data_IF_445826718882
#
_entry.id   IF_445826718882
#
_cell.length_a   1.000
_cell.length_b   1.000
_cell.length_c   1.000
_cell.angle_alpha   90.00
_cell.angle_beta   90.00
_cell.angle_gamma   90.00
#
_symmetry.space_group_name_H-M   'P 1'
#
loop_
_entity.id
_entity.type
_entity.pdbx_description
1 polymer ?
#
# COMPACT_ATOMS: atom_id res chain seq x y z
N UNK A 1 27.22 -21.96 26.48
CA UNK A 1 26.24 -20.79 27.38
C UNK A 1 27.25 -19.29 27.03
N UNK A 2 28.84 -19.58 27.23
CA UNK A 2 29.68 -18.23 26.73
C UNK A 2 29.65 -17.46 25.70
N UNK A 3 29.11 -18.59 24.82
CA UNK A 3 29.46 -18.16 23.21
C UNK A 3 27.91 -16.81 22.73
N UNK A 4 27.23 -17.33 23.22
CA UNK A 4 25.35 -16.85 22.72
C UNK A 4 25.72 -15.51 23.75
N UNK A 5 26.41 -15.00 24.75
CA UNK A 5 26.19 -13.54 25.47
C UNK A 5 27.17 -12.63 24.94
N UNK A 6 28.28 -13.53 24.28
CA UNK A 6 29.54 -12.14 23.50
C UNK A 6 28.53 -11.78 22.25
N UNK A 7 27.90 -12.40 21.31
CA UNK A 7 27.12 -11.84 20.55
C UNK A 7 25.96 -11.45 20.44
N UNK A 8 25.50 -11.51 21.66
CA UNK A 8 24.30 -10.75 22.43
C UNK A 8 24.51 -9.30 22.73
N UNK A 9 25.80 -8.67 23.33
CA UNK A 9 26.09 -7.48 23.56
C UNK A 9 26.39 -6.86 22.67
N UNK A 10 27.50 -7.34 21.56
CA UNK A 10 27.92 -7.31 20.39
C UNK A 10 26.84 -6.45 19.28
N UNK A 11 25.97 -7.28 18.94
CA UNK A 11 24.18 -7.12 18.46
C UNK A 11 23.68 -5.49 18.60
N UNK A 12 23.61 -5.93 19.91
CA UNK A 12 22.92 -4.76 20.50
C UNK A 12 23.43 -3.23 20.38
N UNK A 13 25.10 -3.45 20.59
CA UNK A 13 25.77 -1.51 20.02
C UNK A 13 26.03 -2.02 18.77
N UNK A 14 25.73 -2.61 17.52
CA UNK A 14 25.65 -2.56 16.48
C UNK A 14 24.14 -1.78 15.70
N UNK A 15 22.73 -2.66 16.85
CA UNK A 15 21.76 -2.02 16.11
C UNK A 15 21.88 -0.36 17.24
N UNK A 16 22.30 -0.03 17.75
CA UNK A 16 21.71 1.01 18.78
C UNK A 16 23.01 1.84 17.66
N UNK A 17 24.04 1.89 17.55
CA UNK A 17 24.72 2.64 16.02
C UNK A 17 24.02 3.12 15.08
N UNK A 18 23.30 2.24 14.45
CA UNK A 18 22.23 2.32 13.14
C UNK A 18 20.93 3.07 13.99
N UNK A 19 20.85 3.23 14.65
CA UNK A 19 19.44 4.31 15.92
C UNK A 19 18.45 3.05 15.99
N UNK A 20 18.32 2.04 15.54
CA UNK A 20 17.53 1.03 16.14
C UNK A 20 17.24 0.86 17.70
N UNK A 21 15.59 1.01 17.70
CA UNK A 21 15.49 1.11 19.84
C UNK A 21 15.44 -0.76 19.83
N UNK A 22 15.95 -0.73 21.10
CA UNK A 22 15.75 -2.00 21.73
C UNK A 22 14.10 -3.04 21.64
N UNK A 23 13.41 -1.74 21.62
CA UNK A 23 12.12 -2.47 21.39
C UNK A 23 11.53 -3.14 20.66
N UNK A 24 12.32 -2.90 18.98
CA UNK A 24 12.34 -3.59 17.92
C UNK A 24 12.88 -4.85 17.80
N UNK A 25 13.82 -5.14 18.91
CA UNK A 25 14.81 -6.23 19.01
C UNK A 25 13.68 -7.37 19.74
N UNK A 26 13.02 -6.93 20.82
CA UNK A 26 12.26 -8.06 21.61
C UNK A 26 11.35 -8.71 20.72
N UNK A 27 10.84 -7.42 19.30
CA UNK A 27 9.84 -8.15 18.46
C UNK A 27 10.87 -9.86 17.61
N UNK A 28 12.43 -9.50 17.28
CA UNK A 28 12.51 -10.61 16.55
C UNK A 28 13.84 -11.18 17.71
N UNK A 29 14.00 -11.87 18.69
CA UNK A 29 14.93 -12.35 19.34
C UNK A 29 16.11 -13.41 18.31
N UNK A 30 15.53 -13.91 16.91
CA UNK A 30 16.00 -15.00 16.65
C UNK A 30 17.42 -14.14 15.94
N UNK A 31 17.64 -12.49 16.06
CA UNK A 31 18.38 -11.59 15.63
C UNK A 31 19.65 -11.85 16.26
N UNK A 32 19.58 -12.16 17.23
CA UNK A 32 20.90 -13.04 18.10
C UNK A 32 21.52 -14.06 17.89
N UNK A 33 21.13 -14.88 16.96
CA UNK A 33 21.88 -16.01 16.34
C UNK A 33 22.31 -15.67 15.52
N UNK A 34 22.80 -14.23 14.96
CA UNK A 34 23.30 -14.27 13.77
C UNK A 34 24.66 -13.37 14.99
N UNK A 35 26.06 -13.64 14.20
CA UNK A 35 27.07 -12.62 13.98
C UNK A 35 27.41 -11.44 13.75
N UNK A 36 27.42 -10.94 14.86
CA UNK A 36 27.44 -9.02 14.61
C UNK A 36 27.93 -8.61 13.21
N UNK A 37 29.14 -9.28 12.70
CA UNK A 37 29.34 -9.07 11.33
C UNK A 37 28.35 -8.35 10.17
N UNK A 38 27.67 -10.24 10.43
CA UNK A 38 26.26 -10.53 9.28
C UNK A 38 25.29 -9.41 9.69
N UNK A 39 25.12 -8.82 11.30
CA UNK A 39 24.03 -8.09 11.48
C UNK A 39 24.62 -6.83 10.73
N UNK A 40 25.37 -6.35 10.62
CA UNK A 40 26.30 -5.16 10.45
C UNK A 40 26.19 -4.92 8.74
N UNK A 41 26.77 -5.80 8.16
CA UNK A 41 26.61 -6.51 6.40
C UNK A 41 25.45 -5.62 5.83
N UNK A 42 23.98 -6.55 6.57
CA UNK A 42 22.99 -6.85 6.35
C UNK A 42 22.26 -4.77 6.53
N UNK A 43 22.71 -4.55 7.70
CA UNK A 43 22.04 -3.52 8.02
C UNK A 43 22.69 -2.63 6.93
N UNK A 44 24.01 -2.29 6.21
CA UNK A 44 24.80 -1.02 5.32
C UNK A 44 23.78 -1.65 4.01
N UNK A 45 23.76 -2.90 3.53
CA UNK A 45 22.68 -3.03 2.60
C UNK A 45 21.41 -2.59 2.62
N UNK A 46 21.09 -2.82 3.62
CA UNK A 46 19.27 -2.26 4.22
C UNK A 46 19.47 -0.88 3.75
N UNK A 47 19.83 -0.31 4.47
CA UNK A 47 20.26 1.35 3.93
C UNK A 47 20.92 1.68 2.42
N UNK A 48 21.22 0.87 1.84
CA UNK A 48 21.77 1.09 0.40
C UNK A 48 21.07 1.16 -0.85
N UNK A 49 19.76 0.23 0.17
CA UNK A 49 18.33 0.14 -1.39
C UNK A 49 17.45 0.80 -0.87
N UNK A 50 17.25 1.40 -1.46
CA UNK A 50 16.29 2.83 -1.26
C UNK A 50 14.95 2.48 -0.46
N UNK A 51 14.10 1.33 -1.08
CA UNK A 51 13.05 0.70 -0.59
C UNK A 51 13.22 0.40 1.15
N UNK A 52 14.10 0.04 0.84
CA UNK A 52 14.60 -0.68 2.24
C UNK A 52 14.66 0.63 3.29
N UNK A 53 15.46 1.39 2.97
CA UNK A 53 16.11 2.30 3.74
C UNK A 53 14.87 3.06 4.55
N UNK A 54 13.88 3.44 4.15
CA UNK A 54 12.57 3.70 4.81
C UNK A 54 12.61 2.93 5.64
N UNK A 55 12.47 1.81 6.11
CA UNK A 55 12.33 1.27 7.08
C UNK A 55 12.84 0.58 8.25
N UNK A 56 14.21 1.31 8.22
CA UNK A 56 15.40 1.55 9.13
C UNK A 56 14.17 2.03 10.75
N UNK A 57 13.27 2.79 10.71
CA UNK A 57 12.75 3.16 12.06
C UNK A 57 11.60 2.14 11.96
N UNK A 58 11.54 1.30 11.61
CA UNK A 58 10.45 0.50 11.72
C UNK A 58 10.46 -0.95 12.63
N UNK A 59 9.79 -1.12 13.89
CA UNK A 59 9.89 -2.18 14.06
C UNK A 59 9.99 -3.49 14.24
N UNK A 60 9.64 -3.88 12.97
CA UNK A 60 10.09 -5.02 11.93
C UNK A 60 11.28 -5.06 11.60
N UNK A 61 12.04 -4.09 12.02
CA UNK A 61 13.85 -3.67 11.23
C UNK A 61 14.59 -4.68 11.53
N UNK A 62 14.46 -5.40 12.58
CA UNK A 62 15.35 -6.38 13.45
C UNK A 62 14.47 -8.03 12.38
N UNK A 63 13.93 -8.17 12.06
CA UNK A 63 12.92 -9.56 10.57
C UNK A 63 13.83 -9.31 9.76
N UNK A 64 13.70 -7.91 9.23
CA UNK A 64 14.17 -7.66 7.90
C UNK A 64 15.72 -8.01 7.67
N UNK A 65 16.21 -7.94 8.80
CA UNK A 65 17.61 -8.36 8.99
C UNK A 65 17.83 -9.54 9.09
N UNK A 66 17.23 -10.63 10.00
CA UNK A 66 17.08 -11.92 9.81
C UNK A 66 16.63 -12.39 8.44
N UNK A 67 15.79 -12.02 8.31
CA UNK A 67 15.51 -13.11 6.83
C UNK A 67 15.40 -11.91 5.54
N UNK A 68 17.31 -11.46 5.62
CA UNK A 68 17.68 -10.67 4.44
C UNK A 68 17.29 -11.40 3.14
N UNK A 69 17.54 -12.79 3.15
CA UNK A 69 18.07 -13.39 1.69
C UNK A 69 16.31 -13.53 0.68
N UNK A 70 15.49 -14.09 1.88
CA UNK A 70 14.01 -14.21 1.56
C UNK A 70 13.39 -12.61 1.24
N UNK A 71 13.70 -11.51 1.94
CA UNK A 71 13.31 -9.99 2.14
C UNK A 71 13.89 -9.56 1.07
N UNK A 72 15.30 -9.97 0.18
CA UNK A 72 15.06 -9.51 -1.00
C UNK A 72 14.63 -10.23 -2.19
N UNK A 73 14.56 -11.50 -1.88
CA UNK A 73 13.76 -12.58 -2.99
C UNK A 73 12.82 -11.58 -3.37
N UNK A 74 11.89 -11.55 -2.45
CA UNK A 74 10.63 -10.88 -2.15
C UNK A 74 10.48 -9.31 -2.80
N UNK A 75 11.40 -8.76 -2.64
CA UNK A 75 11.40 -7.14 -2.83
C UNK A 75 11.07 -7.34 -4.42
N UNK A 76 12.96 -7.97 -5.17
CA UNK A 76 12.74 -8.18 -6.15
C UNK A 76 11.17 -8.28 -7.38
N UNK A 77 10.39 -9.32 -6.00
CA UNK A 77 9.34 -9.81 -6.96
C UNK A 77 8.37 -8.39 -6.77
N UNK A 78 8.15 -7.48 -5.89
CA UNK A 78 7.54 -7.04 -5.27
C UNK A 78 7.50 -5.64 -6.35
N UNK A 79 8.90 -5.20 -6.14
CA UNK A 79 8.95 -4.53 -7.12
C UNK A 79 8.63 -4.50 -8.53
N UNK A 80 8.45 -5.60 -9.16
CA UNK A 80 8.30 -6.20 -10.84
C UNK A 80 6.50 -6.05 -10.77
N UNK A 81 6.15 -5.70 -9.50
CA UNK A 81 4.54 -5.45 -9.00
C UNK A 81 4.16 -4.37 -9.01
N UNK A 82 5.14 -3.05 -8.24
CA UNK A 82 4.87 -2.08 -7.98
C UNK A 82 4.43 -1.71 -6.73
N UNK A 83 4.53 -2.42 -5.70
CA UNK A 83 3.39 -3.54 -4.74
C UNK A 83 4.53 -3.64 -3.10
N UNK A 84 5.54 -2.55 -3.06
CA UNK A 84 5.91 -3.13 -1.63
C UNK A 84 5.24 -2.53 -0.59
N UNK A 85 5.14 -3.32 0.87
CA UNK A 85 4.75 -3.86 1.41
C UNK A 85 5.64 -4.50 2.67
N UNK A 86 6.02 -3.87 3.75
CA UNK A 86 6.69 -4.53 4.42
C UNK A 86 6.61 -5.50 5.37
N UNK A 87 5.44 -6.03 5.65
CA UNK A 87 4.82 -7.25 6.25
C UNK A 87 4.54 -8.26 5.44
N UNK A 88 4.92 -7.74 4.03
CA UNK A 88 4.84 -8.96 3.13
C UNK A 88 6.09 -9.14 2.81
N UNK A 89 7.86 -8.78 3.25
CA UNK A 89 8.97 -9.10 2.81
C UNK A 89 9.04 -9.94 4.10
N UNK A 90 8.47 -9.79 5.36
CA UNK A 90 8.73 -10.49 6.43
C UNK A 90 7.66 -11.89 7.31
N UNK A 91 7.03 -12.20 5.91
CA UNK A 91 5.49 -13.00 6.55
C UNK A 91 5.88 -14.41 6.10
N UNK A 92 5.46 -15.31 6.59
CA UNK A 92 5.69 -16.49 6.40
C UNK A 92 5.59 -16.98 4.88
N UNK A 93 6.30 -17.77 4.31
CA UNK A 93 5.81 -18.55 2.76
C UNK A 93 4.17 -18.69 2.78
N UNK A 94 3.10 -19.44 3.36
CA UNK A 94 1.90 -19.43 3.39
C UNK A 94 1.36 -18.36 3.28
N UNK A 95 1.38 -17.28 3.92
CA UNK A 95 0.96 -15.81 3.84
C UNK A 95 0.91 -15.25 2.69
N UNK A 96 2.17 -15.51 2.48
CA UNK A 96 2.96 -14.73 1.14
C UNK A 96 2.39 -15.23 -0.31
N UNK A 97 2.40 -16.10 -0.32
CA UNK A 97 1.97 -17.26 -1.17
C UNK A 97 -0.24 -16.87 -1.32
N UNK A 98 -0.81 -17.20 -0.48
CA UNK A 98 -2.01 -16.77 0.27
C UNK A 98 -2.09 -15.33 -0.55
N UNK A 99 -1.07 -14.22 -0.36
CA UNK A 99 -1.59 -12.87 -1.21
C UNK A 99 -1.19 -12.60 -2.47
N UNK A 100 -0.12 -13.50 -2.86
CA UNK A 100 0.22 -13.54 -4.14
C UNK A 100 -0.83 -14.24 -4.94
N UNK A 101 -1.40 -15.46 -4.62
CA UNK A 101 -2.46 -16.11 -5.50
C UNK A 101 -3.93 -15.14 -4.72
N UNK A 102 -4.15 -14.71 -4.12
CA UNK A 102 -5.30 -13.73 -3.70
C UNK A 102 -5.07 -11.84 -4.36
N UNK A 103 -4.07 -11.90 -4.46
CA UNK A 103 -4.19 -10.32 -4.94
C UNK A 103 -4.59 -9.35 -4.34
N UNK A 104 -4.80 -9.62 -2.80
CA UNK A 104 -5.29 -9.09 -1.58
C UNK A 104 -4.67 -8.28 -0.72
N UNK A 105 -4.23 -7.60 -0.34
CA UNK A 105 -3.13 -6.88 1.22
C UNK A 105 -4.48 -6.48 1.56
N UNK A 106 -5.03 -7.37 3.20
CA UNK A 106 -5.57 -6.54 4.13
C UNK A 106 -5.35 -5.35 4.76
N UNK A 107 -3.63 -5.52 4.59
CA UNK A 107 -3.09 -4.45 5.47
C UNK A 107 -3.39 -2.86 4.61
N UNK A 108 -3.32 -3.23 3.12
CA UNK A 108 -3.61 -1.51 2.60
C UNK A 108 -5.03 -1.01 2.67
N UNK A 109 -5.66 -2.25 2.44
CA UNK A 109 -7.06 -1.81 3.08
C UNK A 109 -7.39 -1.37 4.16
N UNK A 110 -6.61 -1.73 5.37
CA UNK A 110 -6.90 -0.72 6.76
C UNK A 110 -6.24 0.57 6.88
N UNK A 111 -5.17 0.39 5.81
CA UNK A 111 -4.14 1.95 6.13
C UNK A 111 -5.12 3.19 5.18
N UNK A 112 -5.43 2.45 4.15
CA UNK A 112 -6.96 3.54 3.66
C UNK A 112 -8.00 3.70 4.62
N UNK A 113 -8.67 2.94 5.40
CA UNK A 113 -9.59 3.38 6.33
C UNK A 113 -9.16 4.03 7.24
N UNK A 114 -7.90 4.42 8.16
CA UNK A 114 -7.33 5.02 8.82
C UNK A 114 -7.14 6.43 8.13
N UNK A 115 -6.45 6.53 7.28
CA UNK A 115 -6.38 7.42 6.72
C UNK A 115 -7.55 8.69 6.26
N UNK A 116 -8.56 7.82 6.01
CA UNK A 116 -9.68 8.42 5.35
C UNK A 116 -10.82 8.74 6.59
N UNK A 117 -10.59 7.63 7.14
CA UNK A 117 -11.61 8.44 9.02
C UNK A 117 -10.77 9.63 9.86
N UNK A 118 -9.22 9.65 9.41
CA UNK A 118 -8.80 10.88 10.24
C UNK A 118 -9.26 12.00 8.92
N UNK A 119 -9.40 12.03 7.67
CA UNK A 119 -9.59 13.30 6.85
C UNK A 119 -10.95 13.85 6.80
N UNK A 120 -11.75 12.50 6.58
CA UNK A 120 -13.54 13.20 6.43
C UNK A 120 -13.99 13.25 7.49
N UNK A 121 -13.47 12.41 9.02
CA UNK A 121 -14.01 12.55 9.75
C UNK A 121 -15.22 11.69 10.00
N UNK A 122 -15.17 10.57 9.18
CA UNK A 122 -16.37 9.67 9.12
C UNK A 122 -16.24 8.17 9.58
N UNK A 123 -17.21 7.23 9.91
CA UNK A 123 -16.90 6.39 10.61
C UNK A 123 -16.57 5.29 9.72
N UNK A 124 -15.38 4.45 10.32
CA UNK A 124 -14.85 3.52 9.28
C UNK A 124 -15.97 2.12 8.66
N UNK A 125 -16.44 2.42 9.20
CA UNK A 125 -17.93 0.94 8.63
C UNK A 125 -18.57 1.93 7.49
N UNK A 126 -19.05 3.75 7.88
CA UNK A 126 -19.45 3.84 6.36
C UNK A 126 -18.65 4.06 5.19
N UNK A 127 -17.68 4.53 5.62
CA UNK A 127 -16.38 4.63 4.34
C UNK A 127 -16.32 3.34 3.74
N UNK A 128 -16.10 2.18 4.24
CA UNK A 128 -16.09 1.22 3.85
C UNK A 128 -17.38 0.82 2.82
N UNK A 129 -18.18 1.14 3.00
CA UNK A 129 -19.66 0.48 2.84
C UNK A 129 -19.79 1.10 1.69
N UNK A 130 -18.80 2.78 1.23
CA UNK A 130 -19.18 3.78 0.31
C UNK A 130 -17.99 3.15 -0.90
N UNK A 131 -16.77 2.36 -0.62
CA UNK A 131 -15.78 2.31 -1.39
C UNK A 131 -16.08 1.11 -1.68
N UNK A 132 -16.73 -0.03 -1.19
CA UNK A 132 -17.02 -0.98 -1.22
C UNK A 132 -18.43 -1.42 -2.96
N UNK A 133 -18.31 0.19 -3.30
CA UNK A 133 -19.46 0.08 -4.38
C UNK A 133 -18.39 -0.31 -5.63
N UNK A 134 -16.99 0.48 -5.84
CA UNK A 134 -16.46 0.59 -6.56
C UNK A 134 -15.54 -1.37 -6.79
N UNK A 135 -15.51 -1.53 -8.13
CA UNK A 135 -15.24 -3.16 -7.65
C UNK A 135 -13.52 -3.28 -7.17
N UNK A 136 -13.08 -2.47 -7.75
CA UNK A 136 -11.41 -2.25 -7.88
C UNK A 136 -11.05 -1.75 -6.18
N UNK A 137 -11.72 -1.31 -5.06
CA UNK A 137 -11.55 -0.03 -3.98
C UNK A 137 -10.13 -0.76 -3.39
N UNK A 138 -10.03 -2.14 -3.14
CA UNK A 138 -9.32 -3.17 -2.40
C UNK A 138 -7.60 -2.75 -3.14
N UNK A 139 -7.64 -2.58 -4.48
CA UNK A 139 -6.68 -2.71 -5.47
C UNK A 139 -5.51 -1.46 -5.38
N UNK A 140 -6.60 -0.24 -5.75
CA UNK A 140 -6.22 0.86 -5.25
C UNK A 140 -4.73 1.52 -3.96
N UNK A 141 -4.17 1.97 -4.63
CA UNK A 141 -2.84 2.08 -3.39
C UNK A 141 -3.63 3.60 -2.73
N UNK A 142 -2.78 3.55 -1.53
CA UNK A 142 -3.10 4.45 -0.44
C UNK A 142 -2.47 6.11 -0.92
N UNK A 143 -1.14 5.65 -1.91
CA UNK A 143 -0.77 7.07 -2.50
C UNK A 143 -1.44 7.70 -3.36
N UNK A 144 -2.11 6.70 -4.55
CA UNK A 144 -3.61 7.24 -5.09
C UNK A 144 -4.30 8.09 -4.10
N UNK A 145 -5.01 7.02 -3.62
CA UNK A 145 -5.84 8.03 -2.43
C UNK A 145 -5.42 9.39 -2.13
N UNK A 146 -3.93 8.76 -1.54
CA UNK A 146 -3.69 10.53 -0.82
C UNK A 146 -3.74 11.50 -1.60
N UNK A 147 -2.90 11.37 -2.79
CA UNK A 147 -2.80 12.73 -3.76
C UNK A 147 -4.51 12.90 -4.39
N UNK A 148 -5.10 12.08 -4.61
CA UNK A 148 -6.42 12.62 -5.21
C UNK A 148 -7.30 13.24 -4.17
N UNK A 149 -7.43 13.07 -2.55
CA UNK A 149 -7.70 13.63 -2.05
C UNK A 149 -7.31 15.37 -1.11
N UNK A 150 -5.78 14.93 -1.81
CA UNK A 150 -5.12 16.08 -1.15
C UNK A 150 -5.51 17.22 -2.63
N UNK A 151 -5.78 16.90 -3.97
CA UNK A 151 -5.82 17.80 -5.21
C UNK A 151 -7.34 18.14 -5.08
N UNK A 152 -8.42 17.61 -4.32
CA UNK A 152 -9.83 17.82 -4.46
C UNK A 152 -9.64 18.57 -3.25
N UNK A 153 -8.64 18.57 -1.79
CA UNK A 153 -8.87 19.50 -0.68
C UNK A 153 -8.66 20.91 -1.61
N UNK A 154 -7.78 21.06 -2.53
CA UNK A 154 -6.65 22.15 -2.93
C UNK A 154 -7.63 22.94 -3.55
N UNK A 155 -8.82 22.17 -4.24
CA UNK A 155 -9.90 22.84 -4.98
C UNK A 155 -10.78 23.09 -4.85
N UNK A 156 -11.24 23.09 -3.26
CA UNK A 156 -11.95 23.89 -2.39
C UNK A 156 -13.52 22.81 -2.74
N UNK A 157 -13.09 21.37 -2.99
CA UNK A 157 -14.50 20.72 -2.49
C UNK A 157 -14.31 20.03 -1.21
N UNK A 158 -16.06 20.14 -0.19
CA UNK A 158 -16.22 19.98 0.79
C UNK A 158 -16.10 18.62 1.66
N UNK A 159 -15.83 18.28 2.37
CA UNK A 159 -15.55 17.24 3.12
C UNK A 159 -17.09 15.88 2.93
N UNK A 160 -18.37 16.67 2.81
CA UNK A 160 -19.50 15.93 2.85
C UNK A 160 -19.75 16.06 1.31
N UNK A 161 -19.42 16.74 0.22
CA UNK A 161 -19.00 15.95 -1.20
C UNK A 161 -17.91 15.35 -1.25
N UNK A 162 -16.98 15.05 -0.78
CA UNK A 162 -16.30 13.79 -1.00
C UNK A 162 -16.20 12.88 -0.40
N UNK A 163 -17.24 12.77 0.78
CA UNK A 163 -17.76 11.75 1.59
C UNK A 163 -18.99 10.85 0.40
N UNK A 164 -19.66 12.27 0.00
CA UNK A 164 -20.67 11.35 -1.44
C UNK A 164 -19.97 11.03 -2.77
N UNK A 165 -19.15 11.26 -2.91
CA UNK A 165 -18.26 10.90 -3.98
C UNK A 165 -17.26 9.97 -3.76
N UNK A 166 -16.95 9.41 -2.78
CA UNK A 166 -15.78 8.78 -2.22
C UNK A 166 -15.36 7.99 -2.87
N UNK A 167 -15.89 7.14 -4.53
CA UNK A 167 -15.55 6.72 -5.23
C UNK A 167 -14.28 7.39 -6.09
N UNK A 168 -14.04 8.48 -6.05
CA UNK A 168 -13.52 9.81 -7.00
C UNK A 168 -12.21 9.46 -6.41
N UNK A 169 -11.97 9.03 -4.97
CA UNK A 169 -10.80 9.18 -4.98
C UNK A 169 -9.45 7.91 -5.29
N UNK A 170 -10.33 7.07 -5.55
CA UNK A 170 -9.73 5.58 -6.24
C UNK A 170 -9.08 6.37 -7.86
N UNK A 171 -9.27 6.95 -8.06
CA UNK A 171 -8.87 7.57 -9.65
C UNK A 171 -7.63 8.33 -9.60
N UNK A 172 -6.45 7.81 -10.47
CA UNK A 172 -5.61 8.84 -10.56
C UNK A 172 -5.86 10.80 -10.94
N UNK A 173 -4.99 11.61 -9.94
CA UNK A 173 -5.17 12.99 -10.37
C UNK A 173 -5.23 13.40 -11.44
N UNK A 174 -4.31 13.16 -12.83
CA UNK A 174 -4.84 13.76 -14.23
C UNK A 174 -5.84 13.03 -14.47
N UNK A 175 -6.35 11.59 -14.39
CA UNK A 175 -7.77 11.82 -14.84
C UNK A 175 -9.16 12.43 -14.33
N UNK A 176 -8.82 12.44 -13.10
CA UNK A 176 -9.69 13.74 -12.16
C UNK A 176 -9.54 15.50 -13.28
N UNK A 177 -8.32 15.63 -13.32
CA UNK A 177 -8.16 16.72 -13.47
C UNK A 177 -8.99 17.02 -15.38
N UNK A 178 -8.50 15.80 -16.32
CA UNK A 178 -8.96 16.05 -17.42
C UNK A 178 -10.78 15.80 -17.30
N UNK A 179 -11.01 15.35 -16.27
CA UNK A 179 -12.61 14.80 -16.09
C UNK A 179 -13.37 16.21 -15.31
N UNK A 180 -12.49 16.65 -15.01
CA UNK A 180 -13.18 18.33 -14.39
C UNK A 180 -13.75 19.15 -15.98
N UNK A 181 -12.47 19.03 -16.56
CA UNK A 181 -12.58 20.26 -17.73
C UNK A 181 -13.28 19.74 -18.66
N UNK A 182 -13.32 18.01 -19.08
CA UNK A 182 -14.50 17.49 -19.87
C UNK A 182 -16.05 18.19 -19.32
N UNK A 183 -16.15 18.03 -18.22
CA UNK A 183 -17.10 18.14 -17.42
C UNK A 183 -17.81 19.57 -17.29
N UNK A 184 -16.91 20.47 -17.51
CA UNK A 184 -17.21 22.11 -17.23
C UNK A 184 -17.66 22.51 -18.82
N UNK A 185 -17.30 21.54 -19.79
CA UNK A 185 -17.42 21.77 -21.33
C UNK A 185 -18.31 21.29 -21.75
N UNK A 186 -19.38 20.54 -20.69
CA UNK A 186 -20.26 19.92 -21.27
C UNK A 186 -21.71 20.85 -22.04
N UNK A 187 -21.98 21.03 -22.26
CA UNK A 187 -23.63 21.27 -23.53
C UNK A 187 -24.76 21.06 -23.01
N UNK A 188 -24.59 19.58 -23.10
CA UNK A 188 -25.89 19.13 -22.28
C UNK A 188 -26.56 18.93 -20.99
N UNK A 189 -25.81 19.57 -20.00
CA UNK A 189 -25.89 19.87 -18.93
C UNK A 189 -26.25 21.41 -18.44
N UNK A 190 -27.09 21.97 -19.20
CA UNK A 190 -27.15 23.39 -19.21
C UNK A 190 -27.94 24.24 -17.99
N UNK A 191 -28.93 22.86 -18.13
CA UNK A 191 -30.03 23.32 -16.59
C UNK A 191 -29.30 22.94 -15.14
N UNK A 192 -28.03 22.53 -15.50
CA UNK A 192 -27.59 21.99 -14.34
C UNK A 192 -26.55 23.52 -13.29
N UNK A 193 -25.98 23.77 -14.60
CA UNK A 193 -25.28 25.62 -14.49
C UNK A 193 -26.18 26.39 -13.92
N UNK A 194 -25.29 27.83 -13.11
CA UNK A 194 -25.65 28.52 -12.33
C UNK A 194 -25.53 30.00 -13.57
N UNK A 195 -26.38 30.75 -12.63
CA UNK A 195 -26.20 32.14 -13.54
C UNK A 195 -24.68 32.98 -14.40
N UNK A 196 -23.57 32.36 -13.91
CA UNK A 196 -22.26 32.49 -13.96
C UNK A 196 -22.12 31.11 -14.98
N UNK A 197 -22.48 30.78 -15.50
CA UNK A 197 -22.49 29.68 -16.84
C UNK A 197 -21.82 28.68 -16.12
N UNK A 198 -21.41 28.14 -14.34
CA UNK A 198 -20.28 27.39 -14.30
C UNK A 198 -21.44 26.13 -13.78
N UNK A 199 -21.04 25.04 -13.54
CA UNK A 199 -21.51 23.92 -12.88
C UNK A 199 -21.79 23.92 -11.54
N UNK A 200 -23.34 23.90 -11.23
CA UNK A 200 -23.64 23.95 -9.56
C UNK A 200 -23.05 22.82 -8.77
N UNK A 201 -22.09 23.07 -7.72
CA UNK A 201 -20.97 22.53 -6.98
C UNK A 201 -21.55 21.83 -6.24
N UNK A 202 -23.16 21.23 -5.95
CA UNK A 202 -23.58 19.98 -5.93
C UNK A 202 -23.88 18.66 -6.97
N UNK A 203 -23.47 18.93 -8.11
CA UNK A 203 -23.36 18.50 -9.20
C UNK A 203 -22.20 17.80 -10.01
N UNK A 204 -21.33 19.13 -9.53
CA UNK A 204 -19.72 18.44 -9.93
C UNK A 204 -18.94 16.86 -10.07
N UNK A 205 -19.13 17.01 -8.91
CA UNK A 205 -18.03 15.66 -8.55
C UNK A 205 -19.00 14.46 -8.57
N UNK A 206 -20.75 14.33 -8.74
CA UNK A 206 -21.19 12.97 -9.80
C UNK A 206 -20.93 13.29 -10.95
N UNK A 207 -20.74 14.14 -11.96
CA UNK A 207 -20.37 14.46 -13.05
C UNK A 207 -19.31 14.11 -13.83
N UNK A 208 -18.09 14.42 -13.12
CA UNK A 208 -16.87 13.89 -13.03
C UNK A 208 -16.86 12.41 -13.06
N UNK A 209 -17.42 11.94 -11.70
CA UNK A 209 -17.35 10.58 -11.66
C UNK A 209 -18.49 9.80 -12.54
N UNK A 210 -19.05 10.48 -13.58
CA UNK A 210 -19.78 9.38 -14.56
C UNK A 210 -18.90 10.25 -16.16
N UNK A 211 -18.36 11.06 -16.02
CA UNK A 211 -17.25 11.36 -17.04
C UNK A 211 -15.77 10.26 -17.21
N UNK A 212 -15.63 9.97 -16.35
CA UNK A 212 -14.59 9.09 -15.77
C UNK A 212 -14.80 7.64 -15.76
N UNK A 213 -16.21 7.14 -16.11
CA UNK A 213 -16.40 5.73 -15.68
C UNK A 213 -17.51 6.05 -17.24
N UNK A 214 -18.08 6.76 -17.78
CA UNK A 214 -18.81 6.60 -19.21
C UNK A 214 -18.11 5.58 -20.09
N UNK A 215 -16.65 5.56 -20.67
CA UNK A 215 -16.12 5.03 -22.05
C UNK A 215 -16.27 3.75 -21.21
N UNK A 216 -15.99 3.37 -19.76
CA UNK A 216 -16.09 2.10 -19.22
C UNK A 216 -16.74 1.10 -19.27
N UNK A 217 -18.13 1.53 -19.40
CA UNK A 217 -19.67 1.02 -18.78
C UNK A 217 -19.52 0.63 -17.36
N UNK A 218 -19.36 1.92 -16.75
CA UNK A 218 -19.23 1.46 -15.33
C UNK A 218 -18.52 0.35 -14.51
N UNK A 219 -17.35 -0.07 -15.28
CA UNK A 219 -16.78 -1.47 -14.77
C UNK A 219 -16.00 -0.99 -13.45
N UNK A 220 -15.40 -0.14 -13.64
CA UNK A 220 -14.62 0.23 -12.68
C UNK A 220 -13.25 0.63 -12.84
N UNK A 221 -13.13 0.12 -14.46
CA UNK A 221 -11.62 0.04 -15.25
C UNK A 221 -10.69 1.12 -15.60
N UNK A 222 -11.56 2.65 -15.25
CA UNK A 222 -11.51 3.60 -15.46
C UNK A 222 -10.17 4.42 -14.25
N UNK A 223 -10.20 3.44 -13.48
CA UNK A 223 -9.32 3.92 -12.26
C UNK A 223 -7.66 3.19 -13.02
N UNK A 224 -7.31 2.49 -13.52
CA UNK A 224 -6.34 2.15 -14.32
C UNK A 224 -5.65 2.96 -15.28
N UNK A 225 -4.26 3.72 -15.34
CA UNK A 225 -3.70 4.69 -16.45
C UNK A 225 -3.33 3.49 -17.83
N UNK A 226 -4.66 4.09 -18.73
CA UNK A 226 -4.54 3.50 -19.76
C UNK A 226 -3.45 4.06 -20.82
N UNK A 227 -2.82 5.03 -20.36
CA UNK A 227 -1.92 5.68 -21.26
C UNK A 227 -0.76 5.00 -21.49
N UNK A 228 -0.43 3.65 -21.00
CA UNK A 228 0.28 2.09 -22.21
C UNK A 228 -0.26 1.64 -23.26
N UNK A 229 -0.08 2.62 -24.23
CA UNK A 229 -0.74 1.29 -25.43
C UNK A 229 -0.52 -0.02 -25.44
N UNK A 230 -1.98 -0.46 -25.03
CA UNK A 230 -1.73 -2.15 -24.88
C UNK A 230 -1.00 -3.19 -26.36
N UNK A 231 0.27 -2.95 -25.63
CA UNK A 231 1.21 -4.43 -26.05
C UNK A 231 0.27 -5.89 -25.14
N UNK A 232 -0.90 -6.35 -26.17
CA UNK A 232 -1.41 -7.55 -25.90
C UNK A 232 0.03 -8.52 -25.81
N UNK A 233 0.22 -8.71 -24.07
CA UNK A 233 0.35 -9.46 -23.84
C UNK A 233 -0.17 -10.58 -23.36
N UNK A 234 -0.06 -11.73 -23.99
CA UNK A 234 -1.03 -12.77 -24.60
C UNK A 234 -1.10 -13.61 -23.09
N UNK A 235 -2.11 -13.88 -22.29
CA UNK A 235 -2.04 -14.83 -21.47
C UNK A 235 -1.73 -16.33 -21.69
N UNK A 236 -0.39 -16.11 -21.63
CA UNK A 236 0.29 -17.97 -21.86
C UNK A 236 1.59 -17.97 -20.72
N UNK A 237 2.13 -16.89 -20.26
CA UNK A 237 3.63 -17.23 -19.83
C UNK A 237 4.19 -16.31 -18.24
N UNK A 238 3.15 -17.02 -17.35
CA UNK A 238 3.20 -16.74 -15.99
C UNK A 238 4.58 -17.52 -15.55
N UNK A 239 5.54 -17.05 -14.92
CA UNK A 239 6.19 -17.81 -14.85
C UNK A 239 6.01 -18.50 -13.23
N UNK A 240 5.38 -19.70 -13.13
CA UNK A 240 5.34 -20.43 -11.94
C UNK A 240 6.92 -20.38 -10.94
N UNK A 241 6.65 -19.09 -10.25
CA UNK A 241 7.96 -18.88 -9.54
C UNK A 241 7.12 -20.22 -8.17
N UNK A 242 7.91 -21.56 -7.97
CA UNK A 242 7.90 -22.46 -7.29
C UNK A 242 8.95 -22.24 -6.35
N UNK A 243 9.07 -21.18 -5.23
CA UNK A 243 9.28 -20.86 -3.78
C UNK A 243 9.53 -22.01 -2.80
N UNK A 244 11.03 -22.63 -2.66
CA UNK A 244 11.20 -23.92 -2.42
C UNK A 244 10.66 -24.22 -0.54
N UNK A 245 9.85 -25.02 -0.66
CA UNK A 245 9.50 -25.36 1.03
C UNK A 245 10.83 -25.40 2.00
N UNK A 246 11.41 -24.27 1.74
CA UNK A 246 12.48 -24.50 3.20
C UNK A 246 11.72 -25.02 4.65
N UNK A 247 11.93 -26.17 5.08
CA UNK A 247 11.31 -26.68 6.44
C UNK A 247 11.68 -25.53 7.61
N UNK A 248 10.74 -24.47 7.57
CA UNK A 248 10.78 -23.51 8.71
C UNK A 248 9.97 -24.22 9.68
N UNK A 249 11.31 -24.38 10.81
CA UNK A 249 10.37 -25.16 12.10
C UNK A 249 9.20 -23.67 12.90
N UNK A 250 8.19 -23.95 12.63
CA UNK A 250 6.77 -23.43 12.80
C UNK A 250 7.20 -23.33 14.65
N UNK A 251 8.06 -22.16 15.29
CA UNK A 251 7.66 -21.76 16.55
C UNK A 251 6.53 -21.35 16.63
N UNK A 252 5.50 -21.76 17.06
CA UNK A 252 4.43 -21.24 17.73
C UNK A 252 4.94 -20.57 18.61
N UNK A 253 3.95 -19.32 19.13
CA UNK A 253 4.41 -18.66 20.48
C UNK A 253 3.82 -19.28 21.37
N UNK A 254 4.34 -20.79 22.15
CA UNK A 254 3.77 -21.13 23.38
C UNK A 254 3.27 -20.09 23.72
N UNK A 255 1.56 -20.37 24.14
CA UNK A 255 0.44 -19.06 24.95
C UNK A 255 0.48 -20.54 26.13
N UNK A 256 1.26 -21.01 27.02
CA UNK A 256 0.95 -21.43 27.85
C UNK A 256 1.73 -20.83 29.11
N UNK A 257 1.80 -20.11 30.01
CA UNK A 257 1.79 -20.21 31.26
C UNK A 257 0.70 -18.84 31.91
N UNK A 258 -0.20 -20.23 32.62
CA UNK A 258 -0.61 -19.80 33.81
C UNK A 258 0.18 -20.72 34.54
#
# INVERSE_FOLDING_TARGET
MYFCLKYYKCNIFVLQDFGIPESSIVKAPEIYTLGSNTVYERLCKLKETPELASFVNNPQVARLIYYHTKVNSRLKYLQSKNCVSLNLLVTNNYSFNRFNCNGNDKGKTNDIMIYLTKELGESKNKLRSLLERHPYWQYISLLTIRKSFEFLKKNNFTKDQLCHCSQILLYPVHKIKDALVITEKMKNVSYLRNMSGSIKSEYLLPLVLYNLEKDYHFSGDGVWNTNEKTKKIRLSDSPKATFEDTEELDHEPSTKLL
#
